data_IF_166793402281
#
_entry.id   IF_166793402281
#
_cell.length_a   1.000
_cell.length_b   1.000
_cell.length_c   1.000
_cell.angle_alpha   90.00
_cell.angle_beta   90.00
_cell.angle_gamma   90.00
#
_symmetry.space_group_name_H-M   'P 1'
#
loop_
_entity.id
_entity.type
_entity.pdbx_description
1 polymer ?
#
# COMPACT_ATOMS: atom_id res chain seq x y z
N UNK A 1 16.67 -39.42 -17.03
CA UNK A 1 15.73 -38.79 -17.49
C UNK A 1 14.61 -39.73 -17.40
N UNK A 2 13.55 -38.26 -17.16
CA UNK A 2 12.02 -39.09 -16.97
C UNK A 2 11.50 -37.18 -15.54
N UNK A 3 11.30 -36.55 -16.43
CA UNK A 3 11.00 -34.92 -15.43
C UNK A 3 9.30 -35.20 -16.07
N UNK A 4 8.48 -35.45 -15.00
CA UNK A 4 6.93 -35.60 -14.85
C UNK A 4 6.63 -33.69 -14.38
N UNK A 5 5.73 -33.35 -15.40
CA UNK A 5 4.36 -32.64 -15.15
C UNK A 5 4.37 -30.80 -14.93
N UNK A 6 4.16 -30.44 -15.54
CA UNK A 6 3.60 -28.82 -15.60
C UNK A 6 2.11 -29.21 -14.89
N UNK A 7 1.76 -28.52 -14.09
CA UNK A 7 0.22 -28.20 -14.29
C UNK A 7 -0.03 -27.03 -15.14
N UNK A 8 -0.83 -27.28 -15.91
CA UNK A 8 -2.06 -26.33 -16.81
C UNK A 8 -3.19 -26.02 -16.16
N UNK A 9 -3.86 -24.75 -15.76
CA UNK A 9 -4.49 -24.66 -14.77
C UNK A 9 -5.98 -24.79 -16.65
N UNK A 10 -7.38 -25.61 -15.94
CA UNK A 10 -8.19 -25.52 -16.87
C UNK A 10 -8.86 -24.28 -16.51
N UNK A 11 -9.37 -23.30 -17.27
CA UNK A 11 -10.66 -22.39 -17.44
C UNK A 11 -11.63 -23.13 -17.61
N UNK A 12 -12.51 -23.73 -16.79
CA UNK A 12 -13.54 -24.21 -17.23
C UNK A 12 -14.69 -23.35 -17.17
N UNK A 13 -14.94 -22.80 -18.24
CA UNK A 13 -16.23 -22.37 -18.90
C UNK A 13 -17.64 -22.76 -18.57
N UNK A 14 -18.29 -22.37 -17.55
CA UNK A 14 -19.54 -22.88 -17.46
C UNK A 14 -20.66 -22.34 -18.60
N UNK A 15 -21.10 -23.11 -19.87
CA UNK A 15 -21.66 -22.81 -20.54
C UNK A 15 -23.11 -22.69 -20.28
N UNK A 16 -23.57 -21.21 -19.93
CA UNK A 16 -25.19 -21.25 -19.59
C UNK A 16 -26.33 -21.50 -20.94
N UNK A 17 -26.84 -22.56 -20.57
CA UNK A 17 -28.24 -23.24 -21.49
C UNK A 17 -29.14 -21.59 -21.49
N UNK A 18 -29.66 -21.70 -23.48
CA UNK A 18 -30.23 -20.19 -23.42
C UNK A 18 -31.50 -20.70 -23.41
N UNK A 19 -31.94 -20.24 -22.13
CA UNK A 19 -33.76 -20.56 -22.06
C UNK A 19 -34.12 -18.99 -22.31
N UNK A 20 -34.74 -19.28 -23.46
CA UNK A 20 -35.34 -17.84 -23.84
C UNK A 20 -37.16 -17.54 -22.79
N UNK A 21 -36.87 -16.80 -22.18
CA UNK A 21 -37.51 -15.96 -21.20
C UNK A 21 -37.99 -14.51 -21.83
N UNK A 22 -39.76 -14.65 -22.37
CA UNK A 22 -40.43 -13.53 -22.54
C UNK A 22 -40.34 -12.38 -21.39
N UNK A 23 -40.40 -11.08 -21.78
CA UNK A 23 -40.68 -9.94 -21.13
C UNK A 23 -42.24 -9.53 -21.28
N UNK A 24 -42.66 -9.80 -20.42
CA UNK A 24 -44.21 -9.04 -20.32
C UNK A 24 -43.95 -7.46 -19.21
N UNK A 25 -43.97 -6.08 -20.22
CA UNK A 25 -44.02 -5.25 -20.03
C UNK A 25 -46.05 -4.72 -19.52
N UNK A 26 -46.49 -4.33 -18.52
CA UNK A 26 -47.50 -4.40 -18.30
C UNK A 26 -48.20 -2.68 -18.35
N UNK A 27 -48.60 -2.65 -19.38
CA UNK A 27 -49.16 -0.80 -19.15
C UNK A 27 -51.17 -1.10 -19.33
N UNK A 28 -51.08 -0.32 -18.60
CA UNK A 28 -52.72 -0.52 -18.55
C UNK A 28 -53.27 -0.47 -19.63
N UNK A 29 -54.71 -1.44 -20.50
CA UNK A 29 -55.75 -1.59 -21.11
C UNK A 29 -56.31 -3.05 -21.35
N UNK A 30 -57.68 -2.97 -21.55
CA UNK A 30 -58.73 -3.72 -21.14
C UNK A 30 -58.66 -4.67 -22.84
N UNK A 31 -59.46 -5.91 -22.64
CA UNK A 31 -60.20 -7.16 -23.52
C UNK A 31 -59.48 -8.25 -23.80
N UNK A 32 -60.43 -9.22 -23.18
CA UNK A 32 -60.64 -10.26 -23.82
C UNK A 32 -59.81 -12.08 -23.74
N UNK A 33 -60.28 -13.30 -23.92
CA UNK A 33 -59.29 -14.26 -22.97
C UNK A 33 -59.08 -15.22 -23.97
N UNK A 34 -57.98 -15.60 -23.77
CA UNK A 34 -57.88 -17.39 -23.99
C UNK A 34 -56.89 -17.93 -23.21
N UNK A 35 -57.66 -18.96 -22.37
CA UNK A 35 -56.33 -19.51 -21.26
C UNK A 35 -55.72 -20.72 -21.90
N UNK A 36 -54.37 -20.60 -21.60
CA UNK A 36 -53.58 -21.73 -21.49
C UNK A 36 -52.46 -22.66 -20.61
N UNK A 37 -52.99 -23.54 -20.15
CA UNK A 37 -52.64 -23.66 -18.54
C UNK A 37 -50.72 -23.97 -19.17
N UNK A 38 -49.63 -23.58 -18.77
CA UNK A 38 -48.53 -23.73 -18.64
C UNK A 38 -47.58 -23.17 -17.58
N UNK A 39 -47.15 -24.19 -16.83
CA UNK A 39 -46.77 -24.92 -15.43
C UNK A 39 -45.57 -23.45 -15.06
N UNK A 40 -46.16 -22.56 -14.11
CA UNK A 40 -45.85 -21.73 -13.80
C UNK A 40 -43.92 -21.67 -12.80
N UNK A 41 -43.26 -21.49 -14.00
CA UNK A 41 -41.55 -21.22 -13.59
C UNK A 41 -41.85 -20.13 -12.74
N UNK A 42 -41.78 -19.84 -10.90
CA UNK A 42 -41.78 -18.49 -10.04
C UNK A 42 -40.99 -17.73 -10.95
N UNK A 43 -40.71 -17.11 -11.35
CA UNK A 43 -40.16 -16.04 -11.77
C UNK A 43 -40.32 -14.72 -10.61
N UNK A 44 -39.26 -14.80 -9.70
CA UNK A 44 -39.53 -13.63 -8.72
C UNK A 44 -38.76 -12.79 -9.47
N UNK A 45 -39.92 -11.75 -9.31
CA UNK A 45 -40.07 -10.38 -9.92
C UNK A 45 -39.10 -9.83 -8.80
N UNK A 46 -38.22 -9.08 -8.96
CA UNK A 46 -37.50 -8.03 -7.68
C UNK A 46 -37.98 -6.58 -8.50
N UNK A 47 -38.58 -5.49 -7.35
CA UNK A 47 -38.25 -4.61 -7.96
C UNK A 47 -36.98 -3.42 -8.04
N UNK A 48 -36.54 -3.19 -9.22
CA UNK A 48 -35.44 -2.64 -9.37
C UNK A 48 -35.11 -1.70 -8.26
N UNK A 49 -35.91 -0.45 -8.39
CA UNK A 49 -35.46 0.50 -7.24
C UNK A 49 -35.20 0.07 -5.71
N UNK A 50 -35.07 -1.17 -5.81
CA UNK A 50 -34.80 -1.70 -4.01
C UNK A 50 -34.10 -2.19 -4.45
N UNK A 51 -32.59 -2.08 -4.91
CA UNK A 51 -31.47 -2.36 -5.19
C UNK A 51 -30.42 -0.98 -5.72
N UNK A 52 -29.18 -1.55 -5.28
CA UNK A 52 -28.00 -0.79 -5.92
C UNK A 52 -28.35 -0.70 -7.46
N UNK A 53 -28.40 0.29 -8.39
CA UNK A 53 -28.28 0.77 -9.65
C UNK A 53 -27.07 0.61 -10.66
N UNK A 54 -25.76 0.83 -9.96
CA UNK A 54 -24.50 0.93 -9.96
C UNK A 54 -23.78 0.49 -9.10
N UNK A 55 -22.75 0.24 -9.53
CA UNK A 55 -22.09 -0.45 -8.84
C UNK A 55 -20.56 0.45 -7.59
N UNK A 56 -21.22 0.49 -5.90
CA UNK A 56 -20.40 0.61 -5.14
C UNK A 56 -18.94 0.85 -4.89
N UNK A 57 -18.28 1.49 -4.62
CA UNK A 57 -17.18 1.50 -4.40
C UNK A 57 -16.87 1.07 -3.09
N UNK A 58 -17.80 0.94 -2.33
CA UNK A 58 -17.55 0.99 -0.52
C UNK A 58 -19.14 0.93 -0.49
N UNK A 59 -19.52 -0.21 0.71
CA UNK A 59 -20.74 -0.08 1.29
C UNK A 59 -20.56 -0.71 2.83
N UNK A 60 -21.55 -0.06 3.47
CA UNK A 60 -21.84 -0.17 4.65
C UNK A 60 -22.89 -1.35 5.15
N UNK A 61 -23.45 -2.15 6.13
CA UNK A 61 -24.44 -3.19 6.03
C UNK A 61 -24.70 -2.13 7.01
N UNK A 62 -26.09 -2.06 6.73
CA UNK A 62 -27.45 -1.22 7.69
C UNK A 62 -27.83 -2.03 8.85
N UNK A 63 -28.11 -3.21 8.15
CA UNK A 63 -28.82 -3.96 8.86
C UNK A 63 -28.55 -5.54 8.54
N UNK A 64 -28.29 -6.36 9.95
CA UNK A 64 -27.15 -7.77 9.64
C UNK A 64 -27.98 -8.38 8.86
N UNK A 65 -26.95 -9.01 7.81
CA UNK A 65 -27.78 -9.70 6.36
C UNK A 65 -26.39 -11.01 6.63
N UNK A 66 -26.63 -12.25 6.05
CA UNK A 66 -26.05 -12.89 5.51
C UNK A 66 -25.42 -12.85 4.20
N UNK A 67 -24.20 -13.42 4.64
CA UNK A 67 -22.72 -13.09 3.56
C UNK A 67 -22.35 -14.71 3.28
N UNK A 68 -22.41 -14.58 1.52
CA UNK A 68 -22.46 -15.95 1.12
C UNK A 68 -21.01 -15.85 0.13
N UNK A 69 -20.66 -17.41 -0.16
CA UNK A 69 -19.88 -17.86 -0.75
C UNK A 69 -19.66 -17.61 -2.43
N UNK A 70 -21.05 -17.34 -2.62
CA UNK A 70 -21.66 -17.32 -4.16
C UNK A 70 -22.69 -16.54 -4.46
N UNK A 71 -22.79 -16.20 -5.77
CA UNK A 71 -23.36 -15.04 -6.31
C UNK A 71 -25.49 -15.79 -5.95
N UNK A 72 -25.55 -16.59 -5.84
CA UNK A 72 -26.74 -17.06 -5.82
C UNK A 72 -27.46 -16.92 -4.58
N UNK A 73 -26.73 -16.81 -3.96
CA UNK A 73 -26.77 -16.81 -2.05
C UNK A 73 -27.47 -17.66 -1.58
N UNK A 74 -26.49 -18.48 -2.11
CA UNK A 74 -27.64 -20.15 -1.44
C UNK A 74 -26.45 -20.87 -0.20
N UNK A 75 -25.08 -20.45 -0.56
CA UNK A 75 -24.16 -20.67 0.45
C UNK A 75 -23.65 -19.48 1.60
N UNK A 76 -24.56 -19.39 2.96
CA UNK A 76 -24.33 -18.70 4.02
C UNK A 76 -23.44 -19.02 4.42
N UNK A 77 -22.12 -18.27 4.76
CA UNK A 77 -20.51 -18.60 5.29
C UNK A 77 -20.86 -17.51 6.53
N UNK A 78 -21.41 -16.82 6.47
CA UNK A 78 -21.88 -16.05 8.09
C UNK A 78 -22.45 -14.53 7.76
N UNK A 79 -22.74 -14.27 9.39
CA UNK A 79 -23.29 -13.00 9.03
C UNK A 79 -22.69 -11.35 9.17
N UNK A 80 -22.99 -10.77 8.12
CA UNK A 80 -22.42 -9.54 7.60
C UNK A 80 -22.70 -8.47 9.09
N UNK A 81 -22.53 -7.62 10.09
CA UNK A 81 -23.09 -7.33 10.74
C UNK A 81 -23.18 -5.79 11.14
N UNK A 82 -24.22 -5.24 11.12
CA UNK A 82 -24.79 -3.66 11.11
C UNK A 82 -23.42 -3.19 11.36
N UNK A 83 -23.28 -1.89 10.74
CA UNK A 83 -21.90 -1.32 10.68
C UNK A 83 -20.49 -1.76 10.11
N UNK A 84 -20.77 -3.39 9.54
CA UNK A 84 -19.65 -3.59 9.55
C UNK A 84 -19.30 -2.80 7.51
N UNK A 85 -18.03 -2.75 7.34
CA UNK A 85 -17.96 -1.82 5.92
C UNK A 85 -17.19 -3.01 4.65
N UNK A 86 -17.55 -3.26 3.63
CA UNK A 86 -16.62 -3.86 2.45
C UNK A 86 -16.46 -2.92 1.29
N UNK A 87 -14.87 -3.03 0.87
CA UNK A 87 -14.43 -2.85 -0.66
C UNK A 87 -15.51 -3.55 -1.65
N UNK A 88 -15.87 -3.09 -2.71
CA UNK A 88 -16.55 -3.72 -3.40
C UNK A 88 -15.56 -3.76 -4.40
N UNK A 89 -15.80 -5.24 -5.17
CA UNK A 89 -15.13 -5.47 -6.32
C UNK A 89 -16.19 -5.47 -7.82
N UNK A 90 -17.39 -6.06 -7.77
CA UNK A 90 -18.33 -5.35 -8.24
C UNK A 90 -19.57 -5.69 -7.70
N UNK A 91 -20.65 -5.11 -9.23
CA UNK A 91 -22.01 -5.18 -8.82
C UNK A 91 -22.52 -6.75 -9.79
N UNK A 92 -23.32 -7.57 -9.50
CA UNK A 92 -23.60 -8.82 -10.37
C UNK A 92 -25.11 -8.82 -10.33
N UNK A 93 -25.62 -8.43 -11.61
CA UNK A 93 -27.07 -8.59 -11.72
C UNK A 93 -27.20 -10.09 -12.82
N UNK A 94 -27.45 -10.96 -11.93
CA UNK A 94 -27.53 -12.49 -12.92
C UNK A 94 -29.08 -11.95 -13.52
N UNK A 95 -28.92 -13.08 -14.93
CA UNK A 95 -30.02 -12.62 -15.68
C UNK A 95 -31.10 -13.19 -15.03
N UNK A 96 -32.38 -12.16 -14.87
CA UNK A 96 -33.52 -12.44 -14.21
C UNK A 96 -33.97 -12.92 -12.74
N UNK A 97 -32.71 -12.16 -11.98
CA UNK A 97 -32.42 -12.58 -10.38
C UNK A 97 -31.98 -10.78 -9.76
N UNK A 98 -32.17 -10.78 -8.59
CA UNK A 98 -31.86 -9.91 -8.18
C UNK A 98 -30.39 -8.96 -8.08
N UNK A 99 -29.88 -8.11 -8.29
CA UNK A 99 -28.43 -7.93 -8.14
C UNK A 99 -27.97 -8.34 -6.82
N UNK A 100 -26.79 -8.52 -6.68
CA UNK A 100 -26.14 -8.98 -5.46
C UNK A 100 -24.62 -8.33 -5.99
N UNK A 101 -23.53 -7.59 -4.83
CA UNK A 101 -22.43 -6.89 -4.19
C UNK A 101 -21.79 -8.23 -4.10
N UNK A 102 -20.26 -8.20 -4.99
CA UNK A 102 -19.14 -8.83 -4.27
C UNK A 102 -17.89 -8.29 -3.96
N UNK A 103 -17.82 -8.79 -2.78
CA UNK A 103 -16.63 -8.06 -1.89
C UNK A 103 -15.51 -8.24 -2.34
N UNK A 104 -14.05 -7.52 -2.33
CA UNK A 104 -13.11 -7.39 -2.35
C UNK A 104 -12.40 -9.17 -1.38
N UNK A 105 -13.01 -9.70 -0.48
CA UNK A 105 -13.06 -10.61 0.36
C UNK A 105 -13.50 -11.58 0.11
N UNK A 106 -14.17 -11.55 -1.43
CA UNK A 106 -14.51 -12.82 -2.04
C UNK A 106 -16.51 -13.19 -1.53
N UNK A 107 -17.24 -12.54 -0.67
CA UNK A 107 -18.12 -12.58 0.35
C UNK A 107 -19.17 -11.89 -0.96
N UNK A 108 -20.34 -12.26 -0.57
CA UNK A 108 -22.03 -11.89 -1.64
C UNK A 108 -22.46 -11.22 -0.80
N UNK A 109 -23.13 -10.24 -0.80
CA UNK A 109 -24.17 -9.96 -0.03
C UNK A 109 -25.48 -9.19 -1.01
N UNK A 110 -26.97 -9.49 -0.98
CA UNK A 110 -27.74 -8.97 -1.21
C UNK A 110 -27.68 -7.64 -1.61
N UNK A 111 -27.46 -6.84 -3.13
CA UNK A 111 -27.26 -5.64 -3.12
C UNK A 111 -28.58 -4.16 -2.50
N UNK A 112 -29.58 -4.93 -1.94
CA UNK A 112 -31.01 -4.24 -1.80
C UNK A 112 -30.49 -2.95 -0.63
N UNK A 113 -30.61 -1.93 -0.96
CA UNK A 113 -30.43 -0.61 -0.62
C UNK A 113 -31.19 -0.78 1.60
N UNK A 114 -32.21 -0.95 1.41
CA UNK A 114 -32.43 -1.49 2.66
C UNK A 114 -31.43 -2.10 3.58
N UNK A 115 -30.56 -3.19 3.20
CA UNK A 115 -29.47 -3.97 3.97
C UNK A 115 -28.00 -3.08 3.94
N UNK A 116 -28.19 -2.57 2.86
CA UNK A 116 -26.59 -2.32 2.25
C UNK A 116 -26.53 -0.20 2.33
N UNK A 117 -25.90 0.57 2.92
CA UNK A 117 -25.61 1.48 2.08
C UNK A 117 -24.63 1.78 1.55
N UNK A 118 -24.01 2.44 0.37
CA UNK A 118 -22.76 3.08 -0.85
C UNK A 118 -22.17 4.34 0.55
N UNK A 119 -21.34 4.08 0.61
CA UNK A 119 -20.68 5.31 1.60
C UNK A 119 -19.32 5.78 0.63
N UNK A 120 -18.78 7.13 0.97
CA UNK A 120 -18.04 7.46 0.30
C UNK A 120 -16.87 7.24 1.30
N UNK A 121 -15.19 6.98 0.52
CA UNK A 121 -14.16 6.31 1.32
C UNK A 121 -13.55 7.97 1.70
N UNK A 122 -12.28 8.19 2.80
CA UNK A 122 -11.88 9.09 3.03
C UNK A 122 -10.71 9.62 1.71
N UNK A 123 -10.76 10.38 1.23
CA UNK A 123 -9.80 10.94 0.45
C UNK A 123 -9.61 12.16 0.91
N UNK A 124 -8.28 12.57 0.42
CA UNK A 124 -7.58 13.75 0.07
C UNK A 124 -8.13 14.90 -1.51
N UNK A 125 -8.17 15.91 -0.61
CA UNK A 125 -8.80 16.84 -1.97
C UNK A 125 -7.70 16.71 -3.56
N UNK A 126 -8.55 16.89 -4.56
CA UNK A 126 -7.62 16.68 -5.83
C UNK A 126 -6.78 17.58 -5.87
N UNK A 127 -5.81 17.20 -6.28
CA UNK A 127 -4.11 18.02 -6.41
C UNK A 127 -3.36 17.78 -5.13
N UNK A 128 -3.94 16.54 -4.50
CA UNK A 128 -2.94 15.92 -3.57
C UNK A 128 -2.95 14.58 -3.35
N UNK A 129 -1.63 14.13 -2.86
CA UNK A 129 -1.78 12.74 -2.38
C UNK A 129 -2.76 12.06 -2.70
N UNK A 130 -3.27 10.94 -3.26
CA UNK A 130 -4.36 10.07 -2.81
C UNK A 130 -4.27 8.69 -1.93
N UNK A 131 -5.32 9.04 -1.13
CA UNK A 131 -5.16 7.72 0.31
C UNK A 131 -5.49 6.23 -0.55
N UNK A 132 -4.79 5.35 -1.09
CA UNK A 132 -4.90 4.19 -1.17
C UNK A 132 -5.69 3.33 -0.38
N UNK A 133 -6.69 2.39 -0.63
CA UNK A 133 -7.52 1.49 -0.23
C UNK A 133 -7.45 -0.36 -0.02
N UNK A 134 -5.95 -0.62 -0.85
CA UNK A 134 -5.43 -0.97 -1.25
C UNK A 134 -4.12 -1.17 -1.03
N UNK A 135 -3.46 -2.47 -0.44
CA UNK A 135 -1.55 -2.59 -0.26
C UNK A 135 -1.18 -1.65 -1.86
N UNK A 136 -0.33 -0.43 -1.13
CA UNK A 136 0.25 -0.01 -1.55
C UNK A 136 1.49 -0.82 -2.27
N UNK A 137 1.71 -0.71 -3.59
CA UNK A 137 2.73 -1.59 -4.31
C UNK A 137 4.24 -0.88 -4.58
N UNK A 138 5.45 -1.31 -4.38
CA UNK A 138 6.75 -0.94 -4.75
C UNK A 138 6.47 0.15 -6.19
N UNK A 139 6.79 0.90 -6.08
CA UNK A 139 7.88 1.91 -7.07
C UNK A 139 8.97 1.44 -7.53
N UNK A 140 9.20 0.85 -8.92
CA UNK A 140 10.45 0.17 -9.51
C UNK A 140 10.56 -0.80 -9.47
N UNK A 141 11.89 -1.48 -9.62
CA UNK A 141 12.03 -2.41 -10.00
C UNK A 141 13.22 -3.12 -8.88
N UNK A 142 11.78 -4.42 -8.45
CA UNK A 142 12.44 -5.12 -7.36
C UNK A 142 13.40 -6.27 -7.75
N UNK A 143 14.62 -6.26 -7.28
CA UNK A 143 15.64 -7.17 -7.07
C UNK A 143 16.75 -6.84 -8.26
N UNK A 144 16.96 -4.89 -8.23
CA UNK A 144 17.82 -4.62 -8.75
C UNK A 144 19.29 -5.09 -8.59
N UNK A 145 20.35 -4.74 -9.37
CA UNK A 145 21.82 -4.80 -9.58
C UNK A 145 21.98 -4.06 -8.05
N UNK A 146 22.95 -4.11 -7.28
CA UNK A 146 23.77 -3.34 -6.71
C UNK A 146 25.37 -2.50 -7.44
N UNK A 147 25.50 -1.21 -7.58
CA UNK A 147 26.39 -0.93 -8.49
C UNK A 147 27.54 0.58 -7.38
N UNK A 148 28.08 0.72 -7.78
CA UNK A 148 29.00 1.48 -6.66
C UNK A 148 28.09 2.91 -6.74
N UNK A 149 28.06 3.86 -5.66
CA UNK A 149 27.65 4.42 -5.04
C UNK A 149 25.87 4.54 -4.63
N UNK A 150 25.24 3.39 -4.38
CA UNK A 150 24.42 2.67 -3.82
C UNK A 150 24.74 2.99 -2.44
N UNK A 151 23.47 3.07 -1.77
CA UNK A 151 22.99 3.11 -0.46
C UNK A 151 22.41 1.52 0.01
N UNK A 152 21.64 1.92 0.91
CA UNK A 152 20.46 1.29 1.70
C UNK A 152 21.08 -0.10 2.41
N UNK A 153 19.59 -0.58 2.40
CA UNK A 153 19.98 -1.94 3.24
C UNK A 153 20.82 -3.51 2.47
N UNK A 154 20.73 -3.30 1.31
CA UNK A 154 21.27 -4.25 0.32
C UNK A 154 23.08 -4.05 0.33
N UNK A 155 23.19 -2.76 0.10
CA UNK A 155 25.08 -2.41 0.88
C UNK A 155 25.71 -2.40 2.02
N UNK A 156 24.11 -1.89 2.81
CA UNK A 156 24.63 -2.44 4.42
C UNK A 156 24.94 -3.67 4.60
N UNK A 157 24.47 -4.55 4.22
CA UNK A 157 24.70 -6.35 4.26
C UNK A 157 25.67 -6.52 3.33
N UNK A 158 26.20 -6.24 2.20
CA UNK A 158 27.27 -6.64 1.75
C UNK A 158 28.32 -6.08 2.13
N UNK A 159 28.70 -4.90 2.48
CA UNK A 159 29.80 -4.31 3.05
C UNK A 159 30.31 -4.88 4.61
N UNK A 160 28.84 -5.06 5.17
CA UNK A 160 29.31 -5.96 6.58
C UNK A 160 29.98 -7.43 6.25
N UNK A 161 29.31 -7.98 5.04
CA UNK A 161 30.26 -9.48 4.51
C UNK A 161 31.31 -9.38 4.30
N UNK A 162 31.76 -7.83 3.47
CA UNK A 162 33.06 -7.89 3.06
C UNK A 162 34.20 -7.25 4.14
N UNK A 163 33.39 -7.08 5.10
CA UNK A 163 34.30 -6.00 6.17
C UNK A 163 34.72 -4.77 5.28
N UNK A 164 33.97 -4.40 4.69
CA UNK A 164 34.30 -3.07 4.15
C UNK A 164 33.14 -1.78 4.69
N UNK A 165 32.43 -1.83 6.04
CA UNK A 165 31.90 -0.94 6.63
C UNK A 165 32.68 -0.59 7.33
N UNK A 166 32.78 0.81 7.18
CA UNK A 166 33.58 1.79 8.19
C UNK A 166 32.44 2.98 8.72
N UNK A 167 31.14 2.82 9.09
CA UNK A 167 30.45 3.58 9.96
C UNK A 167 29.25 4.17 8.74
N UNK A 168 29.59 4.09 7.35
CA UNK A 168 28.73 4.76 6.75
C UNK A 168 28.02 3.27 5.33
N UNK A 169 27.01 3.24 4.80
CA UNK A 169 26.63 2.58 4.29
C UNK A 169 26.53 2.72 3.00
N UNK A 170 27.32 3.69 2.43
CA UNK A 170 27.63 3.69 0.66
C UNK A 170 28.23 3.11 -0.04
N UNK A 171 28.93 2.45 -1.02
CA UNK A 171 28.90 1.09 -2.04
C UNK A 171 30.36 2.17 -2.80
N UNK A 172 31.14 2.67 -1.66
CA UNK A 172 32.55 3.43 -1.99
C UNK A 172 33.40 2.33 -3.13
N UNK A 173 34.17 2.77 -3.39
CA UNK A 173 35.66 2.28 -3.98
C UNK A 173 36.22 0.82 -3.46
N UNK A 174 36.62 1.26 -2.14
CA UNK A 174 36.67 0.20 -1.20
C UNK A 174 36.05 -1.29 -1.44
N UNK A 175 34.64 -1.26 -1.24
CA UNK A 175 33.41 -2.07 -1.24
C UNK A 175 33.95 -2.78 -3.02
N UNK A 176 33.73 -2.27 -3.62
CA UNK A 176 33.60 -2.22 -5.41
C UNK A 176 34.88 -2.74 -5.37
N UNK A 177 35.95 -2.91 -4.79
CA UNK A 177 37.09 -3.43 -5.01
C UNK A 177 37.20 -5.04 -4.30
N UNK A 178 37.00 -4.88 -3.04
CA UNK A 178 36.39 -6.05 -1.99
C UNK A 178 35.52 -7.14 -3.27
N UNK A 179 34.40 -6.37 -3.66
CA UNK A 179 33.18 -7.24 -4.49
C UNK A 179 34.03 -7.92 -5.66
N UNK A 180 34.94 -6.92 -6.92
CA UNK A 180 35.80 -8.16 -7.32
C UNK A 180 37.04 -8.76 -7.14
N UNK A 181 37.19 -8.58 -5.86
CA UNK A 181 38.22 -9.81 -5.50
C UNK A 181 37.43 -11.33 -4.97
N UNK A 182 36.36 -10.79 -4.51
CA UNK A 182 35.59 -11.94 -4.00
C UNK A 182 34.65 -12.65 -5.22
N UNK A 183 34.56 -12.17 -6.26
CA UNK A 183 33.97 -12.70 -7.61
C UNK A 183 35.00 -13.93 -8.52
N UNK A 184 36.71 -12.98 -8.38
CA UNK A 184 37.35 -13.76 -8.70
C UNK A 184 37.42 -14.80 -7.99
N UNK A 185 37.74 -14.88 -6.59
CA UNK A 185 38.21 -15.95 -5.91
C UNK A 185 36.51 -16.81 -5.90
N UNK A 186 35.86 -16.56 -6.39
CA UNK A 186 34.53 -17.57 -6.52
C UNK A 186 34.41 -18.11 -7.94
N UNK A 187 35.09 -17.91 -8.67
CA UNK A 187 34.78 -18.09 -10.60
C UNK A 187 33.49 -17.44 -11.18
N UNK A 188 33.03 -15.98 -10.15
CA UNK A 188 32.30 -14.73 -10.82
C UNK A 188 32.84 -13.90 -11.77
N UNK A 189 32.02 -13.59 -12.75
CA UNK A 189 32.53 -12.50 -13.55
C UNK A 189 33.55 -11.15 -12.18
N UNK A 190 34.41 -11.08 -12.67
CA UNK A 190 34.80 -9.64 -11.83
C UNK A 190 34.56 -7.96 -12.22
N UNK A 191 33.07 -8.51 -12.29
CA UNK A 191 32.83 -6.57 -12.24
C UNK A 191 32.80 -5.86 -11.49
N UNK A 192 32.45 -5.95 -10.60
CA UNK A 192 32.58 -5.14 -8.63
C UNK A 192 31.20 -4.97 -8.84
N UNK A 193 30.17 -5.26 -9.48
CA UNK A 193 28.68 -5.16 -8.94
C UNK A 193 28.15 -6.38 -8.62
N UNK A 194 26.95 -6.43 -8.06
CA UNK A 194 26.56 -7.25 -7.40
C UNK A 194 25.54 -8.08 -8.20
N UNK A 195 25.09 -8.58 -8.80
CA UNK A 195 24.25 -9.27 -9.43
C UNK A 195 23.38 -10.32 -8.64
N UNK A 196 22.29 -10.77 -8.93
CA UNK A 196 21.90 -12.40 -7.98
C UNK A 196 22.67 -13.30 -7.62
N UNK A 197 23.58 -13.56 -8.47
CA UNK A 197 24.39 -15.07 -8.58
C UNK A 197 25.49 -14.19 -7.14
N UNK A 198 26.07 -13.30 -7.28
CA UNK A 198 26.65 -12.56 -6.87
C UNK A 198 26.70 -12.47 -5.04
N UNK A 199 25.48 -11.89 -5.28
CA UNK A 199 24.60 -11.84 -3.71
C UNK A 199 23.69 -13.23 -3.31
N UNK A 200 23.54 -14.41 -3.92
CA UNK A 200 23.85 -15.72 -3.27
C UNK A 200 24.81 -16.60 -2.61
N UNK A 201 26.40 -15.85 -3.60
CA UNK A 201 27.62 -16.72 -3.19
C UNK A 201 27.84 -15.95 -2.25
N UNK A 202 27.85 -14.91 -1.80
CA UNK A 202 27.94 -13.84 -0.12
C UNK A 202 27.43 -14.71 0.76
N UNK A 203 26.09 -16.08 0.38
CA UNK A 203 25.61 -16.28 1.18
C UNK A 203 24.38 -15.70 1.73
N UNK A 204 23.62 -15.10 0.82
CA UNK A 204 22.48 -14.19 1.36
C UNK A 204 21.28 -15.35 -0.09
N UNK A 205 20.23 -15.14 0.75
CA UNK A 205 19.32 -15.78 0.08
C UNK A 205 18.49 -15.10 -0.83
N UNK A 206 17.90 -15.43 -1.52
CA UNK A 206 17.33 -14.93 -3.06
C UNK A 206 16.21 -14.60 -2.45
N UNK A 207 15.19 -14.86 -1.70
CA UNK A 207 13.99 -14.04 -1.13
C UNK A 207 14.69 -12.77 -0.39
N UNK A 208 15.91 -12.98 0.00
CA UNK A 208 16.16 -11.26 0.84
C UNK A 208 16.65 -10.22 -0.51
N UNK A 209 16.89 -10.93 -1.42
CA UNK A 209 17.30 -9.84 -2.56
C UNK A 209 15.77 -9.23 -3.23
N UNK A 210 14.93 -10.26 -3.25
CA UNK A 210 13.76 -9.67 -3.48
C UNK A 210 12.95 -8.92 -2.41
N UNK A 211 12.95 -9.45 -1.43
CA UNK A 211 12.01 -9.32 -0.30
C UNK A 211 12.78 -7.42 0.32
N UNK A 212 13.89 -7.15 0.26
CA UNK A 212 14.28 -6.47 0.74
C UNK A 212 13.73 -4.66 0.19
N UNK A 213 13.65 -4.96 -1.24
CA UNK A 213 13.50 -3.75 -2.50
C UNK A 213 11.56 -4.09 -2.33
N UNK A 214 10.89 -4.99 -2.52
CA UNK A 214 9.87 -4.91 -2.31
C UNK A 214 8.93 -4.74 -0.87
N UNK A 215 10.01 -4.70 -0.06
CA UNK A 215 8.86 -4.07 1.33
C UNK A 215 8.25 -2.58 1.61
N UNK A 216 6.82 -2.51 1.74
CA UNK A 216 5.92 -1.18 1.79
C UNK A 216 5.28 -2.12 2.85
N UNK A 217 5.48 -1.06 3.90
CA UNK A 217 4.93 -1.19 5.22
C UNK A 217 3.28 -1.67 4.72
N UNK A 218 2.72 -2.62 5.63
CA UNK A 218 1.09 -2.60 5.51
C UNK A 218 0.17 -1.76 5.66
N UNK A 219 -0.22 -1.93 4.73
CA UNK A 219 -1.94 -0.83 4.98
C UNK A 219 -2.49 -0.66 6.24
N UNK A 220 -2.94 -0.15 7.13
CA UNK A 220 -3.14 -0.09 8.45
C UNK A 220 -4.41 0.73 8.83
N UNK A 221 -4.66 1.75 8.19
CA UNK A 221 -6.09 2.48 7.80
C UNK A 221 -7.40 1.87 6.40
N UNK A 222 -8.05 1.30 6.76
CA UNK A 222 -9.23 1.22 5.89
C UNK A 222 -10.15 2.74 5.16
N UNK A 223 -10.73 2.49 3.99
CA UNK A 223 -11.12 3.59 3.37
C UNK A 223 -12.10 4.29 4.00
N UNK A 224 -12.81 3.54 4.72
CA UNK A 224 -14.13 4.53 5.85
C UNK A 224 -13.38 4.68 6.87
N UNK A 225 -12.55 4.82 7.75
CA UNK A 225 -11.94 5.23 9.02
C UNK A 225 -11.93 6.72 9.01
N UNK A 226 -11.37 7.73 7.85
CA UNK A 226 -11.17 8.92 7.95
C UNK A 226 -9.88 9.17 8.14
N UNK A 227 -9.84 10.47 8.33
CA UNK A 227 -7.90 11.14 8.40
C UNK A 227 -7.48 10.54 9.76
N UNK A 228 -8.15 10.51 10.63
CA UNK A 228 -7.40 10.36 12.19
C UNK A 228 -6.76 8.93 12.06
N UNK A 229 -7.57 7.40 11.66
CA UNK A 229 -7.15 6.41 11.16
C UNK A 229 -6.18 6.20 10.07
N UNK A 230 -5.85 6.98 9.27
CA UNK A 230 -4.56 7.15 8.39
C UNK A 230 -3.38 7.68 9.19
N UNK A 231 -3.69 8.43 10.01
CA UNK A 231 -2.41 9.35 10.69
C UNK A 231 -2.20 8.45 11.96
N UNK A 232 -2.72 7.62 12.98
CA UNK A 232 -2.70 6.54 13.57
C UNK A 232 -1.96 5.49 12.74
N UNK A 233 -2.33 5.36 11.42
CA UNK A 233 -1.75 3.98 10.69
C UNK A 233 0.15 4.48 10.53
N UNK A 234 0.03 5.73 10.18
CA UNK A 234 1.06 6.57 9.89
C UNK A 234 2.31 6.59 11.16
N UNK A 235 1.62 6.97 12.08
CA UNK A 235 2.56 6.94 13.48
C UNK A 235 2.62 5.55 14.21
N UNK A 236 1.77 4.74 13.93
CA UNK A 236 2.06 3.06 14.86
C UNK A 236 2.99 2.39 14.07
N UNK A 237 3.54 2.75 12.74
CA UNK A 237 4.39 2.12 11.66
C UNK A 237 6.19 2.88 11.88
N UNK A 238 5.51 4.29 12.09
CA UNK A 238 7.04 5.06 12.76
C UNK A 238 7.50 4.38 13.94
N UNK A 239 6.51 4.25 14.91
CA UNK A 239 6.97 3.61 16.42
C UNK A 239 7.41 1.92 15.96
N UNK A 240 6.75 1.09 14.94
CA UNK A 240 7.63 -0.18 14.87
C UNK A 240 8.74 -0.13 14.35
N UNK A 241 9.63 1.45 14.30
CA UNK A 241 11.35 1.49 14.42
C UNK A 241 12.07 2.03 15.30
N UNK A 242 11.23 2.25 16.24
CA UNK A 242 11.92 2.79 17.88
C UNK A 242 12.82 2.05 17.91
N UNK A 243 13.97 2.72 18.24
CA UNK A 243 15.21 1.99 18.55
C UNK A 243 16.15 1.52 17.34
N UNK A 244 15.44 1.44 16.60
CA UNK A 244 16.50 0.93 15.22
C UNK A 244 17.48 1.68 14.57
N UNK A 245 18.84 1.58 14.38
CA UNK A 245 19.83 2.34 14.08
C UNK A 245 19.24 2.99 12.86
N UNK A 246 19.87 4.30 12.49
CA UNK A 246 20.13 5.29 11.08
C UNK A 246 20.82 4.70 10.52
N UNK A 247 20.31 4.58 9.15
CA UNK A 247 21.02 3.80 8.13
C UNK A 247 20.57 4.68 6.77
N UNK A 248 21.91 5.32 6.41
CA UNK A 248 21.79 5.95 5.12
C UNK A 248 21.10 5.41 3.74
N UNK A 249 20.08 6.02 3.16
CA UNK A 249 19.26 5.70 1.71
C UNK A 249 18.37 3.95 2.14
N UNK A 250 18.30 4.00 3.53
CA UNK A 250 17.27 2.99 4.30
C UNK A 250 15.88 3.28 3.78
N UNK A 251 14.82 2.58 3.03
CA UNK A 251 13.65 2.46 3.56
C UNK A 251 13.05 1.22 3.53
N UNK A 252 13.23 -0.14 4.65
CA UNK A 252 12.71 -1.23 4.54
C UNK A 252 12.07 -1.36 5.82
N UNK A 253 12.14 -2.69 5.81
CA UNK A 253 11.28 -3.59 6.88
C UNK A 253 12.03 -2.94 8.01
N UNK A 254 10.92 -3.04 9.27
CA UNK A 254 11.53 -2.69 10.61
C UNK A 254 12.27 -3.37 11.28
N UNK A 255 12.69 -4.57 10.62
CA UNK A 255 13.89 -5.61 10.90
C UNK A 255 15.41 -4.74 10.71
N UNK A 256 15.40 -4.08 10.28
CA UNK A 256 16.64 -3.36 10.26
C UNK A 256 16.64 -1.86 10.73
N UNK A 257 17.67 -0.96 10.08
CA UNK A 257 17.48 0.55 10.33
C UNK A 257 16.79 1.05 9.33
N UNK A 258 16.77 2.38 8.89
CA UNK A 258 15.75 3.54 8.64
C UNK A 258 16.53 4.75 8.55
N UNK A 259 16.92 5.89 7.04
CA UNK A 259 17.18 6.99 7.82
C UNK A 259 15.77 7.67 7.68
N UNK A 260 15.69 9.14 7.93
CA UNK A 260 14.78 10.19 7.90
C UNK A 260 13.99 10.42 7.34
N UNK A 261 14.17 10.11 5.78
CA UNK A 261 13.20 9.85 4.24
C UNK A 261 12.48 8.55 4.54
N UNK A 262 13.29 7.70 4.54
CA UNK A 262 12.91 6.02 4.51
C UNK A 262 11.66 5.99 5.70
N UNK A 263 12.37 6.29 7.16
CA UNK A 263 10.92 6.48 7.75
C UNK A 263 9.96 7.32 7.71
N UNK A 264 10.05 8.08 7.05
CA UNK A 264 8.66 8.63 6.60
C UNK A 264 7.88 8.30 5.33
N UNK A 265 8.72 7.52 4.33
CA UNK A 265 7.92 6.85 3.91
C UNK A 265 7.35 5.55 3.96
N UNK A 266 7.68 4.79 4.54
CA UNK A 266 7.08 3.45 4.97
C UNK A 266 6.08 3.70 6.29
N UNK A 267 6.47 5.44 7.09
CA UNK A 267 4.66 5.36 7.96
C UNK A 267 3.43 6.23 6.62
N UNK A 268 4.12 7.01 6.09
CA UNK A 268 3.16 7.18 4.86
C UNK A 268 2.49 6.07 4.15
N UNK A 269 3.44 4.78 3.53
CA UNK A 269 2.39 3.56 3.41
C UNK A 269 1.88 2.91 3.86
N UNK A 270 1.83 2.93 5.17
CA UNK A 270 1.03 2.35 6.30
C UNK A 270 -0.13 3.68 6.35
N UNK A 271 -0.19 4.53 6.41
CA UNK A 271 -1.41 5.34 6.59
C UNK A 271 -1.77 5.12 5.04
N UNK A 272 -1.21 4.41 3.92
CA UNK A 272 -1.96 4.58 2.66
C UNK A 272 -1.47 5.64 1.56
N UNK A 273 -0.60 6.21 1.98
CA UNK A 273 -0.14 7.55 0.72
C UNK A 273 1.32 6.94 0.18
N UNK A 274 1.48 7.08 -1.22
CA UNK A 274 2.59 6.49 -1.91
C UNK A 274 3.16 7.72 -2.38
N UNK A 275 4.26 8.54 -1.90
CA UNK A 275 4.97 9.67 -2.38
C UNK A 275 5.64 9.51 -3.68
N UNK A 276 5.26 8.74 -4.37
CA UNK A 276 5.97 8.47 -5.91
C UNK A 276 6.27 10.29 -6.56
N UNK A 277 7.16 10.50 -7.13
CA UNK A 277 8.73 9.76 -7.29
C UNK A 277 9.29 9.10 -6.53
N UNK A 278 9.29 9.72 -5.42
CA UNK A 278 10.22 9.20 -4.18
C UNK A 278 9.77 8.09 -3.68
N UNK A 279 10.73 6.83 -3.39
CA UNK A 279 10.18 5.28 -3.36
C UNK A 279 11.11 4.95 -2.56
N UNK A 280 10.69 3.58 -1.62
CA UNK A 280 11.93 2.64 -1.15
C UNK A 280 12.35 2.10 -1.66
N UNK A 281 12.39 1.92 -3.21
CA UNK A 281 13.77 1.21 -4.23
C UNK A 281 14.52 2.06 -4.11
N UNK A 282 13.89 3.43 -4.85
CA UNK A 282 14.85 4.39 -5.45
C UNK A 282 15.38 5.18 -4.42
N UNK A 283 15.17 5.45 -3.36
CA UNK A 283 15.69 5.90 -1.80
C UNK A 283 17.27 5.51 -1.84
N UNK A 284 17.40 3.96 -2.30
CA UNK A 284 19.18 3.56 -2.06
C UNK A 284 19.85 3.90 -3.35
N UNK A 285 18.91 4.77 -4.09
CA UNK A 285 20.04 5.16 -5.52
C UNK A 285 20.74 6.08 -5.75
N UNK A 286 21.76 6.09 -5.90
CA UNK A 286 22.95 7.41 -6.24
C UNK A 286 21.98 8.71 -6.62
N UNK A 287 22.14 10.25 -6.00
CA UNK A 287 21.17 11.06 -6.06
C UNK A 287 19.66 11.12 -5.37
N UNK A 288 20.17 9.67 -4.00
CA UNK A 288 18.35 9.97 -3.75
C UNK A 288 18.52 10.02 -1.73
N UNK A 289 19.71 10.49 -1.57
CA UNK A 289 20.66 10.84 -0.62
C UNK A 289 19.77 11.40 0.27
N UNK A 290 18.86 12.79 -0.04
CA UNK A 290 18.18 13.59 0.21
C UNK A 290 16.91 14.11 -0.14
N UNK A 291 16.85 12.24 0.26
CA UNK A 291 14.97 12.37 0.02
C UNK A 291 13.84 13.19 0.32
N UNK A 292 14.29 13.77 1.74
CA UNK A 292 13.94 14.72 2.81
C UNK A 292 13.48 16.37 1.55
N UNK A 293 14.72 16.22 0.82
CA UNK A 293 14.41 17.61 -0.49
C UNK A 293 13.34 17.25 -1.33
N UNK A 294 13.39 15.92 -1.90
CA UNK A 294 12.40 15.61 -2.81
C UNK A 294 11.11 15.69 -1.84
N UNK A 295 10.65 15.22 -1.09
CA UNK A 295 9.78 15.64 0.00
C UNK A 295 9.19 16.95 0.15
N UNK A 296 10.02 17.96 0.62
CA UNK A 296 10.09 19.01 0.61
C UNK A 296 9.25 20.02 -0.62
N UNK A 297 10.07 19.80 -1.57
CA UNK A 297 10.10 19.80 -3.52
C UNK A 297 8.19 19.76 -3.69
N UNK A 298 7.85 18.61 -3.07
CA UNK A 298 6.55 17.48 -3.80
C UNK A 298 5.42 18.55 -3.18
N UNK A 299 4.76 19.05 -4.30
CA UNK A 299 3.37 20.39 -3.83
C UNK A 299 2.58 19.23 -4.01
N UNK A 300 2.28 17.83 -3.80
CA UNK A 300 1.12 17.11 -3.58
C UNK A 300 1.08 16.86 -2.13
N UNK A 301 1.99 17.20 -1.39
CA UNK A 301 1.97 17.51 0.13
C UNK A 301 1.70 18.99 0.64
N UNK A 302 0.41 18.99 1.06
CA UNK A 302 0.23 20.43 1.38
C UNK A 302 0.87 21.33 2.35
N UNK A 303 1.19 22.70 2.02
CA UNK A 303 2.17 23.41 3.15
C UNK A 303 1.03 24.08 4.37
N UNK A 304 1.52 23.63 5.24
CA UNK A 304 1.03 23.94 6.30
C UNK A 304 1.57 25.60 7.33
N UNK A 305 1.13 26.40 7.60
CA UNK A 305 1.42 27.29 8.68
C UNK A 305 2.05 26.75 9.57
N UNK A 306 3.36 27.04 10.35
CA UNK A 306 3.93 26.18 11.72
C UNK A 306 2.83 26.34 12.78
N UNK A 307 2.17 27.44 12.96
CA UNK A 307 1.16 27.73 13.93
C UNK A 307 -0.13 26.58 13.86
N UNK A 308 -0.28 26.53 12.86
CA UNK A 308 -1.63 25.04 12.57
C UNK A 308 -0.59 23.66 12.43
N UNK A 309 0.23 23.41 13.03
CA UNK A 309 0.75 22.10 12.74
C UNK A 309 -0.33 21.24 14.03
N UNK A 310 -0.71 19.76 13.06
CA UNK A 310 -1.12 18.65 13.78
C UNK A 310 -0.49 17.84 14.22
N UNK A 311 -0.68 17.25 14.85
CA UNK A 311 -0.31 15.61 14.76
C UNK A 311 -0.46 14.54 13.70
N UNK A 312 0.34 14.00 13.04
CA UNK A 312 0.60 13.41 11.68
C UNK A 312 1.02 14.22 10.34
N UNK A 313 1.37 15.45 10.88
CA UNK A 313 2.40 16.82 9.88
C UNK A 313 3.39 16.41 10.00
N UNK A 314 4.27 16.72 8.89
CA UNK A 314 5.73 16.38 8.56
C UNK A 314 6.45 17.97 8.79
N UNK A 315 7.28 17.15 9.35
CA UNK A 315 8.18 18.59 9.86
C UNK A 315 9.78 18.86 9.26
N UNK A 316 10.14 19.94 8.39
CA UNK A 316 11.06 20.05 7.65
C UNK A 316 12.12 20.67 8.08
N UNK A 317 13.14 20.62 7.75
CA UNK A 317 14.55 21.47 8.84
C UNK A 317 15.74 21.67 7.53
N UNK A 318 15.96 22.54 7.62
CA UNK A 318 17.19 23.39 7.10
C UNK A 318 18.43 22.75 8.10
N UNK A 319 19.85 22.51 7.39
CA UNK A 319 21.12 22.26 7.61
C UNK A 319 20.91 23.68 8.34
N UNK A 320 21.84 23.87 9.33
CA UNK A 320 22.22 25.11 10.22
C UNK A 320 23.58 25.60 9.14
N UNK A 321 23.13 26.87 8.80
CA UNK A 321 23.63 27.85 7.78
C UNK A 321 24.26 27.78 6.59
N UNK A 322 23.00 26.37 5.89
CA UNK A 322 23.24 26.62 4.17
C UNK A 322 21.92 26.36 3.72
N UNK A 323 20.91 27.04 4.46
CA UNK A 323 19.45 26.75 4.15
C UNK A 323 18.65 26.01 3.18
N UNK A 324 19.60 24.57 3.19
CA UNK A 324 19.42 23.65 2.64
C UNK A 324 18.99 22.68 3.28
N UNK A 325 17.54 21.94 3.00
CA UNK A 325 16.85 20.84 3.71
C UNK A 325 18.02 19.87 3.74
N UNK A 326 17.82 18.80 5.18
CA UNK A 326 18.65 17.79 5.40
C UNK A 326 17.96 17.15 6.08
N UNK A 327 16.72 17.24 6.79
CA UNK A 327 16.34 16.06 7.41
C UNK A 327 14.64 16.53 7.88
N UNK A 328 13.55 15.25 8.07
CA UNK A 328 12.38 15.21 7.85
C UNK A 328 11.97 14.42 9.05
N UNK A 329 10.96 14.92 9.94
CA UNK A 329 10.09 14.10 11.20
C UNK A 329 8.67 13.90 10.81
N UNK A 330 8.25 13.27 11.75
CA UNK A 330 6.76 13.29 11.66
C UNK A 330 6.20 13.74 13.36
N UNK A 331 5.63 15.15 13.24
CA UNK A 331 4.58 15.37 14.12
C UNK A 331 4.06 14.94 15.14
N UNK A 332 4.09 14.58 16.31
CA UNK A 332 3.09 13.88 17.22
C UNK A 332 2.60 14.68 17.79
N UNK A 333 2.37 15.79 18.14
CA UNK A 333 1.50 16.77 18.96
C UNK A 333 3.05 16.96 20.31
N UNK A 334 2.43 17.90 21.02
CA UNK A 334 2.77 18.72 22.57
C UNK A 334 4.29 18.90 21.73
N UNK A 335 4.89 19.76 20.68
CA UNK A 335 6.24 19.74 20.41
C UNK A 335 7.09 18.60 20.71
N UNK A 336 6.68 17.20 19.90
CA UNK A 336 7.47 16.64 20.03
C UNK A 336 7.50 15.96 18.65
N UNK A 337 8.31 14.81 18.25
CA UNK A 337 8.75 14.59 16.59
C UNK A 337 9.20 12.62 17.08
N UNK A 338 8.74 11.99 16.19
CA UNK A 338 9.46 10.67 15.69
C UNK A 338 10.29 11.14 14.75
N UNK A 339 11.66 10.59 14.90
CA UNK A 339 12.47 10.85 13.90
C UNK A 339 13.41 9.94 13.65
N UNK A 340 14.29 9.38 12.77
CA UNK A 340 15.39 8.85 12.57
C UNK A 340 16.17 9.77 12.19
N UNK A 341 17.18 9.57 13.38
CA UNK A 341 18.65 10.49 13.19
C UNK A 341 20.02 9.82 14.05
N UNK A 342 21.17 10.27 13.51
CA UNK A 342 21.89 9.60 14.50
C UNK A 342 22.31 9.55 16.16
N UNK A 343 22.11 8.21 16.17
CA UNK A 343 22.06 6.79 16.05
C UNK A 343 20.71 6.22 16.13
N UNK A 344 20.04 6.56 16.12
CA UNK A 344 18.80 5.84 15.90
C UNK A 344 17.44 6.60 15.72
N UNK A 345 16.55 5.56 15.77
CA UNK A 345 14.59 6.00 15.68
C UNK A 345 14.66 6.58 17.11
N UNK A 346 14.18 8.00 17.56
CA UNK A 346 14.01 8.34 18.57
C UNK A 346 12.43 9.30 18.73
N UNK A 347 12.16 9.57 19.87
CA UNK A 347 10.94 10.64 19.98
C UNK A 347 11.82 11.52 20.82
N UNK A 348 11.78 12.96 20.04
CA UNK A 348 12.22 13.85 20.31
C UNK A 348 11.75 15.38 20.71
N UNK A 349 12.44 16.70 20.92
CA UNK A 349 11.48 17.50 21.33
C UNK A 349 11.53 18.17 19.17
N UNK A 350 10.89 18.89 18.86
CA UNK A 350 10.85 19.46 17.23
C UNK A 350 11.44 20.50 17.31
N UNK A 351 12.58 20.56 18.64
CA UNK A 351 13.34 21.62 17.77
C UNK A 351 14.76 21.32 19.13
N UNK A 352 15.50 20.78 18.82
CA UNK A 352 16.54 20.43 19.98
C UNK A 352 18.01 20.89 19.33
N UNK A 353 19.47 20.71 19.61
CA UNK A 353 20.75 21.52 19.60
C UNK A 353 20.72 21.06 18.27
N UNK A 354 20.40 19.74 17.90
CA UNK A 354 20.96 19.19 16.34
C UNK A 354 19.71 19.42 15.17
N UNK A 355 18.74 20.34 15.92
CA UNK A 355 17.27 19.96 14.41
C UNK A 355 16.83 21.59 15.21
N UNK A 356 17.56 22.55 15.24
CA UNK A 356 17.12 23.92 15.67
C UNK A 356 16.55 25.16 14.33
N UNK A 357 16.58 24.70 13.22
CA UNK A 357 15.88 25.29 12.27
C UNK A 357 14.64 24.59 11.40
N UNK A 358 13.66 25.02 11.56
CA UNK A 358 12.31 24.78 11.41
C UNK A 358 12.53 25.58 9.78
N UNK A 359 12.42 24.29 8.82
CA UNK A 359 11.69 24.68 7.17
C UNK A 359 10.22 25.16 6.71
N UNK A 360 9.55 23.92 7.34
CA UNK A 360 8.42 24.06 7.41
C UNK A 360 7.46 22.97 7.66
N UNK A 361 5.94 22.91 7.33
CA UNK A 361 5.35 22.12 7.91
C UNK A 361 4.41 21.48 5.98
N UNK A 362 4.67 19.99 6.62
CA UNK A 362 3.57 19.50 5.20
C UNK A 362 2.40 18.61 5.99
N UNK A 363 0.87 18.68 5.45
CA UNK A 363 0.31 17.65 5.88
C UNK A 363 -0.02 16.61 4.94
N UNK A 364 0.08 15.21 5.33
CA UNK A 364 0.18 14.15 4.29
C UNK A 364 -1.54 13.79 3.89
N UNK A 365 -2.32 13.85 5.31
CA UNK A 365 -3.60 13.82 5.31
C UNK A 365 -4.63 14.76 5.64
N UNK A 366 -5.58 15.59 4.68
CA UNK A 366 -6.25 16.45 4.47
C UNK A 366 -7.31 16.56 4.67
#
# INVERSE_FOLDING_TARGET
MKKQNKWTIAIVSALIGIGACTTSVQAADTTSDVSTNQSTSATTSYSKADYFSRNPKIIRVKHSTPAYSDAALTNSVRTARSGEHFLVQSLITPNCKAPVVRTTTGLYLPAKTSLLAAVKGYKNPKGYHQVHYTQVKPYGTVGYNLYRGYEGIKTWRVMHRLGTWAGHNLYNPATYNAVKNFQRRHNLPATGDIDLKTWQKLDFSKASWYGIDNYIAPLRAQAWQGRSAHIEAMIHQAYQYMGKPWLAGCSSSPAYGVDCSGLVMQSLYAGGISPTPTSSIGHAHPGNEWNSRNLWADKHLKRIPYSERQRGDLVFYYQPGTHTIWHIAIYLGHNRVIESWPPRVMVQPIVNGQRNVIAGIKRPFI
#
